data_IF_034329413004
#
_entry.id   IF_034329413004
#
_cell.length_a   1.000
_cell.length_b   1.000
_cell.length_c   1.000
_cell.angle_alpha   90.00
_cell.angle_beta   90.00
_cell.angle_gamma   90.00
#
_symmetry.space_group_name_H-M   'P 1'
#
loop_
_entity.id
_entity.type
_entity.pdbx_description
1 polymer ?
#
# COMPACT_ATOMS: atom_id res chain seq x y z
N UNK A 1 -60.99 11.09 25.12
CA UNK A 1 -61.32 10.30 26.26
C UNK A 1 -61.85 9.28 26.00
N UNK A 2 -61.90 7.93 26.25
CA UNK A 2 -62.79 7.15 25.19
C UNK A 2 -63.97 6.51 25.80
N UNK A 3 -64.70 5.13 25.29
CA UNK A 3 -64.04 3.72 26.36
C UNK A 3 -64.31 2.79 24.76
N UNK A 4 -62.96 2.15 25.50
CA UNK A 4 -63.05 0.91 26.52
C UNK A 4 -64.00 -0.42 26.00
N UNK A 5 -63.40 -1.71 25.79
CA UNK A 5 -63.27 -3.06 26.61
C UNK A 5 -64.41 -3.84 25.74
N UNK A 6 -63.63 -5.34 25.65
CA UNK A 6 -64.73 -6.55 25.93
C UNK A 6 -65.75 -6.85 24.67
N UNK A 7 -64.82 -8.56 24.17
CA UNK A 7 -65.76 -9.64 23.82
C UNK A 7 -64.87 -10.72 23.71
N UNK A 8 -64.50 -11.63 24.88
CA UNK A 8 -64.50 -12.92 25.17
C UNK A 8 -65.12 -13.81 23.97
N UNK A 9 -64.80 -14.87 23.14
CA UNK A 9 -65.15 -15.08 22.62
C UNK A 9 -64.40 -16.98 22.17
N UNK A 10 -65.32 -17.84 22.67
CA UNK A 10 -64.49 -19.15 23.01
C UNK A 10 -64.72 -20.29 21.74
N UNK A 11 -63.54 -21.39 21.23
CA UNK A 11 -63.79 -22.29 20.36
C UNK A 11 -62.61 -23.04 21.20
N UNK A 12 -62.42 -24.04 21.89
CA UNK A 12 -62.75 -25.41 21.95
C UNK A 12 -62.61 -26.50 20.81
N UNK A 13 -62.29 -27.40 20.77
CA UNK A 13 -61.95 -28.85 20.73
C UNK A 13 -59.73 -29.01 20.66
N UNK A 14 -59.49 -29.47 20.90
CA UNK A 14 -59.91 -31.07 21.33
C UNK A 14 -58.35 -32.22 21.18
N UNK A 15 -58.03 -33.05 21.58
CA UNK A 15 -57.61 -33.32 22.75
C UNK A 15 -56.64 -35.00 22.69
N UNK A 16 -55.93 -35.31 23.86
CA UNK A 16 -55.00 -36.81 24.20
C UNK A 16 -53.56 -36.98 22.47
N UNK A 17 -52.52 -37.03 23.40
CA UNK A 17 -52.08 -38.44 24.06
C UNK A 17 -50.92 -37.52 24.35
N UNK A 18 -50.15 -37.63 25.93
CA UNK A 18 -50.12 -39.26 26.60
C UNK A 18 -48.44 -39.52 26.50
N UNK A 19 -47.72 -39.41 27.23
CA UNK A 19 -46.82 -40.08 28.21
C UNK A 19 -45.09 -39.94 27.36
N UNK A 20 -44.19 -40.58 28.18
CA UNK A 20 -42.76 -39.99 28.37
C UNK A 20 -41.89 -39.14 28.39
N UNK A 21 -40.73 -39.07 29.23
CA UNK A 21 -40.28 -39.36 30.25
C UNK A 21 -39.83 -38.29 30.92
N UNK A 22 -39.46 -38.74 32.24
CA UNK A 22 -38.79 -37.49 32.78
C UNK A 22 -36.89 -37.89 32.83
N UNK A 23 -36.15 -36.89 33.26
CA UNK A 23 -34.63 -36.77 32.93
C UNK A 23 -34.32 -36.08 32.04
N UNK A 24 -33.62 -34.66 31.99
CA UNK A 24 -32.34 -34.21 31.93
C UNK A 24 -32.23 -33.02 32.10
N UNK A 25 -32.08 -32.51 33.50
CA UNK A 25 -31.53 -32.01 33.40
C UNK A 25 -29.89 -31.95 32.96
N UNK A 26 -29.69 -30.99 31.35
CA UNK A 26 -28.40 -31.32 30.70
C UNK A 26 -27.49 -30.01 30.61
N UNK A 27 -26.81 -29.77 31.74
CA UNK A 27 -25.89 -28.62 32.14
C UNK A 27 -25.67 -28.08 30.61
N UNK A 28 -26.39 -26.88 30.47
CA UNK A 28 -25.00 -25.52 29.41
C UNK A 28 -23.57 -25.54 30.08
N UNK A 29 -22.69 -26.03 29.59
CA UNK A 29 -21.22 -26.17 29.43
C UNK A 29 -20.67 -26.59 27.93
N UNK A 30 -21.17 -25.95 26.77
CA UNK A 30 -20.21 -26.16 25.56
C UNK A 30 -18.95 -25.15 25.66
N UNK A 31 -18.31 -25.31 26.70
CA UNK A 31 -16.75 -24.76 26.71
C UNK A 31 -16.10 -24.47 25.32
N UNK A 32 -16.27 -23.47 25.07
CA UNK A 32 -15.54 -22.87 23.50
C UNK A 32 -14.23 -21.96 23.83
N UNK A 33 -13.28 -23.36 23.89
CA UNK A 33 -11.91 -23.40 23.94
C UNK A 33 -11.36 -22.14 22.38
N UNK A 34 -11.84 -21.04 23.07
CA UNK A 34 -10.69 -19.95 22.67
C UNK A 34 -9.37 -20.01 22.44
N UNK A 35 -9.08 -20.79 21.25
CA UNK A 35 -7.67 -21.14 21.42
C UNK A 35 -6.98 -19.60 21.19
N UNK A 36 -6.36 -18.99 21.99
CA UNK A 36 -5.24 -17.61 22.14
C UNK A 36 -4.62 -17.87 21.28
N UNK A 37 -4.68 -18.14 20.01
CA UNK A 37 -3.70 -17.64 18.93
C UNK A 37 -3.29 -16.42 18.71
N UNK A 38 -2.47 -15.91 19.52
CA UNK A 38 -1.56 -14.52 19.48
C UNK A 38 -1.16 -14.22 18.64
N UNK A 39 -1.83 -12.65 17.99
CA UNK A 39 -2.26 -12.56 17.33
C UNK A 39 -0.40 -11.56 17.19
N UNK A 40 0.46 -12.05 16.71
CA UNK A 40 1.81 -11.74 16.50
C UNK A 40 1.17 -10.33 15.45
N UNK A 41 1.11 -9.35 15.75
CA UNK A 41 1.01 -8.02 15.32
C UNK A 41 2.25 -7.40 14.98
N UNK A 42 3.16 -8.49 14.25
CA UNK A 42 4.07 -8.10 13.53
C UNK A 42 3.76 -7.02 12.46
N UNK A 43 3.17 -6.17 11.96
CA UNK A 43 2.79 -5.17 11.51
C UNK A 43 4.02 -4.72 10.72
N UNK A 44 4.21 -5.44 9.82
CA UNK A 44 5.06 -5.25 8.15
C UNK A 44 4.26 -3.76 7.43
N UNK A 45 4.61 -3.20 6.67
CA UNK A 45 4.17 -2.50 5.70
C UNK A 45 3.16 -3.51 5.11
N UNK A 46 1.72 -2.96 5.01
CA UNK A 46 0.72 -3.37 4.33
C UNK A 46 1.37 -3.25 2.69
N UNK A 47 0.97 -4.56 2.00
CA UNK A 47 1.35 -4.31 0.71
C UNK A 47 0.04 -3.65 0.10
N UNK A 48 0.16 -3.09 -1.40
CA UNK A 48 -0.98 -2.66 -2.54
C UNK A 48 -2.31 -3.85 -2.47
N UNK A 49 -3.38 -3.48 -2.41
CA UNK A 49 -4.26 -4.35 -2.71
C UNK A 49 -4.61 -4.70 -4.16
N UNK A 50 -4.05 -4.30 -5.03
CA UNK A 50 -4.09 -5.52 -6.49
C UNK A 50 -2.40 -4.79 -6.91
N UNK A 51 -1.82 -6.25 -7.53
CA UNK A 51 -0.33 -5.89 -8.14
C UNK A 51 -0.44 -5.04 -9.31
N UNK A 52 0.97 -4.89 -9.69
CA UNK A 52 1.18 -4.28 -10.47
C UNK A 52 0.68 -5.13 -12.11
N UNK A 53 0.07 -3.50 -12.99
CA UNK A 53 0.00 -4.29 -14.22
C UNK A 53 1.51 -5.31 -14.96
N UNK A 54 0.82 -6.05 -15.83
CA UNK A 54 1.88 -6.85 -16.79
C UNK A 54 2.72 -5.78 -17.13
N UNK A 55 2.24 -4.53 -18.35
CA UNK A 55 2.66 -3.40 -18.46
C UNK A 55 3.18 -2.45 -17.77
N UNK A 56 3.11 -2.76 -16.33
CA UNK A 56 3.63 -1.65 -15.42
C UNK A 56 2.57 -0.34 -14.95
N UNK A 57 1.62 -0.77 -15.63
CA UNK A 57 0.01 0.56 -14.98
C UNK A 57 -0.30 -0.16 -13.79
N UNK A 58 0.20 1.10 -13.09
CA UNK A 58 -0.46 1.05 -11.40
C UNK A 58 -1.75 0.95 -11.09
N UNK A 59 -2.36 -0.02 -10.22
CA UNK A 59 -3.46 -0.22 -9.83
C UNK A 59 -3.51 0.21 -8.57
N UNK A 60 -3.73 1.40 -8.28
CA UNK A 60 -3.47 2.04 -7.01
C UNK A 60 -4.91 2.00 -6.08
N UNK A 61 -5.50 0.94 -4.61
CA UNK A 61 -6.59 1.64 -4.37
C UNK A 61 -6.50 2.85 -3.30
N UNK A 62 -7.75 3.13 -2.92
CA UNK A 62 -7.66 4.18 -2.18
C UNK A 62 -7.62 4.24 -0.46
N UNK A 63 -6.89 2.78 -0.31
CA UNK A 63 -6.47 2.58 1.02
C UNK A 63 -5.44 2.32 1.24
N UNK A 64 -4.37 1.98 -0.08
CA UNK A 64 -2.78 1.81 -0.28
C UNK A 64 -2.24 2.90 0.54
N UNK A 65 -1.25 2.45 1.17
CA UNK A 65 -0.19 3.39 1.59
C UNK A 65 1.21 3.27 1.87
N UNK A 66 2.23 4.40 1.23
CA UNK A 66 3.29 4.44 1.12
C UNK A 66 3.79 4.17 1.98
N UNK A 67 4.78 2.68 1.77
CA UNK A 67 5.06 1.93 3.26
C UNK A 67 6.42 2.77 4.50
N UNK A 68 6.92 4.14 3.50
CA UNK A 68 7.88 5.09 3.64
C UNK A 68 7.43 6.12 4.46
N UNK A 69 6.10 6.84 4.08
CA UNK A 69 5.73 8.07 4.82
C UNK A 69 4.03 7.56 5.49
N UNK A 70 3.14 6.90 5.00
CA UNK A 70 2.28 6.42 4.96
C UNK A 70 0.88 7.48 4.63
N UNK A 71 1.44 8.13 3.41
CA UNK A 71 0.48 8.99 2.25
C UNK A 71 -0.23 7.78 1.77
N UNK A 72 -1.22 8.39 1.21
CA UNK A 72 -2.16 7.78 -0.01
C UNK A 72 -1.17 8.05 -1.58
N UNK A 73 -0.98 6.94 -1.92
CA UNK A 73 -0.12 6.93 -3.43
C UNK A 73 -1.59 7.34 -4.16
N UNK A 74 -3.03 7.55 -4.21
CA UNK A 74 -4.04 7.54 -4.73
C UNK A 74 -3.93 9.10 -5.23
N UNK A 75 -3.45 9.57 -4.34
CA UNK A 75 -3.89 11.56 -3.94
C UNK A 75 -2.84 11.70 -5.11
N UNK A 76 -2.18 11.09 -5.54
CA UNK A 76 -0.48 11.98 -6.69
C UNK A 76 -0.20 10.90 -7.68
N UNK A 77 -1.21 10.82 -8.06
CA UNK A 77 -1.17 10.06 -9.30
C UNK A 77 0.37 10.23 -9.96
N UNK A 78 0.46 11.59 -10.17
CA UNK A 78 1.14 12.05 -11.15
C UNK A 78 2.79 11.25 -10.78
N UNK A 79 2.80 11.52 -9.51
CA UNK A 79 4.01 10.84 -8.69
C UNK A 79 4.37 9.57 -8.16
N UNK A 80 3.53 8.59 -8.00
CA UNK A 80 3.15 7.33 -7.81
C UNK A 80 4.40 6.78 -8.80
N UNK A 81 4.47 5.45 -7.64
CA UNK A 81 5.86 4.80 -7.95
C UNK A 81 5.49 3.46 -7.13
N UNK A 82 5.80 2.53 -7.53
CA UNK A 82 5.52 0.84 -7.34
C UNK A 82 6.90 -0.08 -7.14
N UNK A 83 6.66 -0.87 -6.43
CA UNK A 83 7.50 -2.21 -6.62
C UNK A 83 7.12 -3.56 -6.35
N UNK A 84 7.50 -4.49 -7.20
CA UNK A 84 7.23 -5.56 -7.13
C UNK A 84 8.09 -6.60 -6.78
N UNK A 85 7.64 -7.54 -5.59
CA UNK A 85 8.55 -8.58 -5.39
C UNK A 85 8.66 -9.37 -6.17
N UNK A 86 9.64 -10.32 -6.20
CA UNK A 86 9.56 -12.12 -7.11
C UNK A 86 8.57 -12.53 -6.98
N UNK A 87 8.50 -13.11 -5.67
CA UNK A 87 6.88 -14.02 -5.39
C UNK A 87 6.03 -13.32 -4.47
N UNK A 88 6.29 -12.07 -4.41
CA UNK A 88 5.83 -11.47 -3.47
C UNK A 88 4.68 -9.95 -3.70
N UNK A 89 4.54 -9.44 -2.84
CA UNK A 89 2.95 -8.56 -3.10
C UNK A 89 3.29 -6.97 -3.94
N UNK A 90 3.02 -6.51 -4.60
CA UNK A 90 3.22 -4.70 -4.85
C UNK A 90 2.99 -3.56 -4.16
N UNK A 91 4.28 -2.87 -3.62
CA UNK A 91 4.04 -1.64 -2.90
C UNK A 91 3.86 -0.80 -3.59
N UNK A 92 2.94 0.30 -3.34
CA UNK A 92 2.31 1.75 -3.75
C UNK A 92 3.33 2.87 -3.49
N UNK A 93 3.68 3.69 -3.51
CA UNK A 93 4.58 4.87 -3.22
C UNK A 93 3.71 6.12 -3.75
N UNK A 94 3.80 7.24 -2.58
CA UNK A 94 2.87 8.70 -2.92
C UNK A 94 4.17 9.02 -3.91
N UNK A 95 5.41 8.96 -3.79
CA UNK A 95 6.57 9.91 -4.70
C UNK A 95 7.86 8.57 -5.08
N UNK A 96 8.06 8.90 -5.97
CA UNK A 96 9.84 8.73 -6.52
C UNK A 96 10.78 8.53 -5.59
N UNK A 97 10.58 9.71 -5.00
CA UNK A 97 11.41 9.43 -3.67
C UNK A 97 11.39 8.76 -2.63
N UNK A 98 10.28 8.70 -2.10
CA UNK A 98 10.27 7.48 -1.08
C UNK A 98 10.38 5.99 -1.84
N UNK A 99 10.11 5.50 -3.14
CA UNK A 99 10.35 4.67 -3.97
C UNK A 99 11.84 3.96 -3.85
N UNK A 100 12.65 4.99 -4.06
CA UNK A 100 14.05 4.95 -4.12
C UNK A 100 14.55 4.76 -2.72
N UNK A 101 14.44 5.17 -1.80
CA UNK A 101 14.50 5.18 -0.40
C UNK A 101 14.39 3.58 0.28
N UNK A 102 12.84 3.16 -0.29
CA UNK A 102 12.49 1.45 -0.19
C UNK A 102 13.30 0.75 -0.93
N UNK A 103 14.36 1.14 -2.47
CA UNK A 103 14.81 0.16 -3.12
C UNK A 103 16.28 0.07 -2.61
N UNK A 104 16.79 1.42 -2.03
CA UNK A 104 17.90 0.96 -1.06
C UNK A 104 17.51 0.31 0.20
N UNK A 105 16.49 0.47 0.99
CA UNK A 105 16.53 0.02 2.12
C UNK A 105 15.30 -1.02 2.07
N UNK A 106 15.35 -2.21 1.58
CA UNK A 106 13.86 -2.52 2.00
C UNK A 106 13.54 -3.49 2.61
N UNK A 107 14.68 -3.88 3.77
CA UNK A 107 14.36 -4.27 4.74
C UNK A 107 13.90 -3.16 6.13
N UNK A 108 14.36 -2.38 5.75
CA UNK A 108 13.95 -1.63 6.93
C UNK A 108 12.42 -1.03 6.05
N UNK A 109 12.05 -0.62 5.06
CA UNK A 109 10.09 -0.56 4.98
C UNK A 109 9.95 -1.74 3.83
N UNK A 110 10.34 -2.38 3.53
CA UNK A 110 9.28 -3.25 2.84
C UNK A 110 9.29 -4.76 3.81
N UNK A 111 10.32 -5.33 4.87
CA UNK A 111 10.81 -6.15 5.71
C UNK A 111 11.37 -7.41 4.40
N UNK A 112 11.64 -6.68 3.24
CA UNK A 112 12.31 -7.41 2.32
C UNK A 112 13.77 -7.26 2.01
N UNK A 113 14.12 -8.83 1.26
CA UNK A 113 15.85 -8.30 1.22
C UNK A 113 15.74 -7.77 -0.13
N UNK A 114 17.40 -7.35 -0.32
CA UNK A 114 17.05 -6.80 -2.16
C UNK A 114 17.15 -8.03 -3.41
N UNK A 115 17.29 -8.72 -3.33
CA UNK A 115 17.13 -9.96 -3.93
C UNK A 115 15.81 -10.35 -3.67
N UNK A 116 14.91 -10.05 -3.27
CA UNK A 116 13.79 -9.64 -3.44
C UNK A 116 13.17 -9.10 -4.02
N UNK A 117 13.73 -7.83 -4.45
CA UNK A 117 12.99 -6.85 -5.19
C UNK A 117 13.16 -7.35 -6.28
N UNK A 118 11.94 -7.01 -7.54
CA UNK A 118 11.50 -7.75 -8.80
C UNK A 118 11.40 -6.38 -9.93
N UNK A 119 10.98 -5.68 -9.31
CA UNK A 119 10.37 -4.75 -11.00
C UNK A 119 10.20 -3.10 -9.92
N UNK A 120 10.72 -1.87 -9.88
CA UNK A 120 10.22 -1.14 -9.58
C UNK A 120 9.85 -0.20 -10.85
N UNK A 121 9.17 0.17 -10.33
CA UNK A 121 7.99 0.97 -11.54
C UNK A 121 7.87 2.61 -11.65
N UNK A 122 7.94 3.38 -11.94
CA UNK A 122 7.73 4.95 -11.90
C UNK A 122 7.41 6.02 -13.11
N UNK A 123 6.15 6.71 -13.14
CA UNK A 123 6.18 7.32 -14.35
C UNK A 123 6.94 8.30 -14.86
N UNK A 124 7.48 8.57 -16.24
CA UNK A 124 7.89 9.43 -16.50
C UNK A 124 7.27 10.86 -17.00
N UNK A 125 8.14 11.94 -16.37
CA UNK A 125 7.82 13.24 -15.65
C UNK A 125 6.54 14.06 -16.77
N UNK A 126 7.19 13.86 -18.05
CA UNK A 126 6.46 14.68 -18.89
C UNK A 126 5.46 13.91 -19.87
N UNK A 127 5.91 12.52 -20.19
CA UNK A 127 5.02 11.61 -20.97
C UNK A 127 3.66 10.72 -20.11
N UNK A 128 3.87 10.90 -18.50
CA UNK A 128 3.16 10.09 -17.29
C UNK A 128 3.02 8.44 -17.81
N UNK A 129 4.36 7.79 -18.90
CA UNK A 129 4.27 6.96 -19.14
C UNK A 129 4.87 6.05 -18.09
N UNK A 130 4.68 4.37 -17.37
CA UNK A 130 4.99 3.80 -16.71
C UNK A 130 6.16 3.00 -17.40
N UNK A 131 7.01 3.48 -16.58
CA UNK A 131 8.57 2.64 -16.92
C UNK A 131 9.38 1.92 -15.65
N UNK A 132 10.13 1.02 -16.45
CA UNK A 132 10.79 0.12 -15.64
C UNK A 132 11.60 1.09 -14.81
N UNK A 133 11.81 1.50 -13.70
CA UNK A 133 12.96 2.70 -13.07
C UNK A 133 14.41 2.18 -13.21
N UNK A 134 14.75 1.27 -13.42
CA UNK A 134 16.21 0.75 -13.75
C UNK A 134 16.26 1.50 -15.25
N UNK A 135 15.78 2.16 -16.55
CA UNK A 135 15.62 1.99 -17.54
C UNK A 135 15.33 3.70 -17.56
N UNK A 136 15.31 4.30 -16.68
CA UNK A 136 15.05 6.03 -17.21
C UNK A 136 16.57 6.68 -16.50
N UNK A 137 16.44 7.93 -17.05
CA UNK A 137 17.26 9.06 -16.41
C UNK A 137 16.73 9.81 -15.01
N UNK A 138 17.30 9.69 -13.84
CA UNK A 138 16.58 10.53 -12.56
C UNK A 138 17.62 11.98 -12.41
N UNK A 139 16.71 12.92 -12.34
CA UNK A 139 17.60 14.43 -12.15
C UNK A 139 16.82 14.52 -10.77
N UNK A 140 17.91 15.23 -9.94
CA UNK A 140 17.39 15.48 -8.47
C UNK A 140 18.22 17.44 -8.80
N UNK A 141 17.41 17.95 -7.82
CA UNK A 141 17.97 19.05 -8.15
C UNK A 141 17.41 20.32 -8.86
N UNK A 142 16.21 19.90 -9.23
CA UNK A 142 15.54 20.92 -10.51
C UNK A 142 14.39 21.44 -9.37
N UNK A 143 13.42 22.38 -9.94
CA UNK A 143 12.10 23.72 -9.28
C UNK A 143 11.01 22.38 -8.92
N UNK A 144 11.27 20.92 -9.40
CA UNK A 144 9.98 20.50 -9.24
C UNK A 144 9.59 19.92 -7.72
N UNK A 145 8.65 20.55 -7.74
CA UNK A 145 8.11 20.02 -5.82
C UNK A 145 7.31 18.65 -6.49
N UNK A 146 7.37 17.42 -5.65
CA UNK A 146 6.69 16.53 -5.46
C UNK A 146 5.92 16.60 -3.77
N UNK A 147 5.65 15.45 -3.94
CA UNK A 147 4.68 15.34 -2.54
C UNK A 147 5.36 15.11 -1.12
N UNK A 148 6.54 15.17 -1.20
CA UNK A 148 7.42 14.82 -0.30
C UNK A 148 8.82 16.10 -0.40
N UNK A 149 8.00 17.15 -1.02
CA UNK A 149 9.24 17.98 -1.08
C UNK A 149 10.07 18.15 -2.45
N UNK A 150 11.39 18.82 -2.52
CA UNK A 150 12.02 18.59 -3.95
C UNK A 150 11.88 17.12 -4.85
N UNK A 151 11.50 17.12 -5.61
CA UNK A 151 11.64 15.63 -6.60
C UNK A 151 12.94 14.92 -7.24
N UNK A 152 12.57 13.73 -7.20
CA UNK A 152 13.36 12.82 -7.68
C UNK A 152 12.86 12.40 -9.33
N UNK A 153 13.31 12.94 -9.85
CA UNK A 153 12.48 12.86 -11.50
C UNK A 153 12.95 11.99 -12.43
N UNK A 154 11.74 11.35 -12.87
CA UNK A 154 12.23 10.23 -13.76
C UNK A 154 11.74 10.49 -15.38
N UNK A 155 13.03 10.45 -16.06
CA UNK A 155 13.00 10.84 -17.74
C UNK A 155 13.53 9.86 -18.52
N UNK A 156 12.30 9.73 -19.77
CA UNK A 156 12.35 8.64 -20.60
C UNK A 156 13.53 8.08 -21.11
N UNK A 157 14.62 9.44 -21.71
CA UNK A 157 15.28 9.21 -22.43
C UNK A 157 16.33 10.56 -22.47
N UNK A 158 17.29 10.94 -23.26
CA UNK A 158 18.06 12.08 -23.19
C UNK A 158 17.30 13.19 -23.79
N UNK A 159 16.20 12.72 -25.28
CA UNK A 159 15.76 14.00 -25.70
C UNK A 159 15.04 14.92 -24.36
N UNK A 160 14.07 14.12 -23.19
CA UNK A 160 13.56 14.12 -22.46
C UNK A 160 13.75 15.06 -21.46
N UNK A 161 15.36 14.30 -21.11
CA UNK A 161 16.49 14.84 -20.19
C UNK A 161 16.38 16.70 -20.36
N UNK A 162 16.93 17.02 -21.99
CA UNK A 162 17.52 17.77 -22.63
C UNK A 162 16.34 19.11 -22.18
N UNK A 163 14.90 18.66 -22.82
CA UNK A 163 13.74 19.14 -22.68
C UNK A 163 13.81 20.03 -21.24
N UNK A 164 13.69 18.80 -20.53
CA UNK A 164 13.63 18.66 -18.97
C UNK A 164 14.65 19.91 -18.15
N UNK A 165 15.51 20.10 -18.54
CA UNK A 165 16.73 20.77 -17.94
C UNK A 165 16.94 22.05 -18.03
N UNK A 166 16.47 22.50 -19.44
CA UNK A 166 15.91 23.81 -20.08
C UNK A 166 15.18 24.51 -19.53
N UNK A 167 14.24 23.84 -18.67
CA UNK A 167 12.78 24.35 -18.06
C UNK A 167 13.14 24.62 -16.39
N UNK A 168 13.51 23.58 -15.93
CA UNK A 168 13.39 23.29 -14.52
C UNK A 168 14.73 23.15 -13.86
N UNK A 169 16.11 22.80 -14.69
CA UNK A 169 17.18 22.67 -13.94
C UNK A 169 17.39 21.23 -13.67
N UNK A 170 18.81 20.73 -13.97
CA UNK A 170 19.00 19.33 -13.81
C UNK A 170 20.02 19.55 -12.76
N UNK A 171 20.62 19.68 -11.47
CA UNK A 171 21.88 19.88 -10.76
C UNK A 171 22.68 18.66 -10.45
N UNK A 172 21.80 17.53 -10.31
CA UNK A 172 22.47 16.04 -10.66
C UNK A 172 21.49 15.07 -11.70
N UNK A 173 22.16 14.53 -12.08
CA UNK A 173 21.70 13.36 -13.00
C UNK A 173 22.32 12.32 -12.92
N UNK A 174 21.45 11.24 -12.49
CA UNK A 174 21.82 9.89 -12.26
C UNK A 174 21.64 8.71 -13.19
N UNK A 175 21.63 7.30 -12.75
CA UNK A 175 20.65 6.02 -12.83
C UNK A 175 20.68 5.27 -11.48
N UNK A 176 19.78 4.43 -12.19
CA UNK A 176 19.23 4.10 -10.54
C UNK A 176 20.69 2.92 -9.79
N UNK A 177 21.40 2.52 -10.72
CA UNK A 177 22.70 1.87 -10.45
C UNK A 177 23.86 2.13 -9.72
N UNK A 178 24.11 3.62 -10.22
CA UNK A 178 24.64 4.90 -8.85
C UNK A 178 24.10 5.13 -7.83
N UNK A 179 22.93 4.98 -7.83
CA UNK A 179 22.02 5.76 -6.28
C UNK A 179 22.61 4.37 -5.20
N UNK A 180 23.10 5.10 -4.19
CA UNK A 180 23.76 4.35 -2.77
C UNK A 180 23.50 4.96 -1.89
N UNK A 181 23.36 4.59 -0.33
CA UNK A 181 23.49 5.25 0.84
C UNK A 181 24.28 6.43 0.88
N UNK A 182 25.94 6.24 0.31
CA UNK A 182 26.74 7.60 0.36
C UNK A 182 26.31 8.92 0.00
N UNK A 183 25.44 8.59 -1.53
CA UNK A 183 25.06 9.74 -2.45
C UNK A 183 23.69 10.47 -1.65
N UNK A 184 22.88 9.44 -1.40
CA UNK A 184 21.42 10.12 -0.45
C UNK A 184 20.91 11.20 -0.54
N UNK A 185 22.41 11.94 0.51
CA UNK A 185 21.85 12.93 1.47
C UNK A 185 22.28 14.42 0.26
N UNK A 186 23.48 13.80 -0.21
CA UNK A 186 23.62 14.66 -1.63
C UNK A 186 22.71 15.07 -3.37
N UNK A 187 22.06 13.94 -3.09
CA UNK A 187 21.06 13.62 -4.82
C UNK A 187 19.67 14.15 -3.96
N UNK A 188 19.32 13.79 -2.49
CA UNK A 188 17.89 14.51 -1.65
C UNK A 188 17.84 15.56 -0.69
N UNK A 189 19.19 15.94 -0.24
CA UNK A 189 19.05 16.72 1.12
C UNK A 189 18.33 16.87 2.40
N UNK A 190 18.63 14.86 2.09
CA UNK A 190 17.68 14.19 3.20
C UNK A 190 18.14 13.26 3.99
N UNK A 191 18.96 13.01 5.02
CA UNK A 191 19.38 11.66 6.09
C UNK A 191 19.06 10.77 5.62
N UNK A 192 19.59 9.60 4.80
CA UNK A 192 19.70 8.28 4.83
C UNK A 192 19.08 7.55 5.93
N UNK A 193 18.20 6.29 5.79
CA UNK A 193 17.58 5.69 7.17
C UNK A 193 19.21 5.61 8.44
N UNK A 194 19.56 5.38 8.80
CA UNK A 194 20.17 5.16 9.94
C UNK A 194 19.94 2.91 9.61
N UNK A 195 21.06 2.44 9.66
CA UNK A 195 20.58 0.43 9.66
C UNK A 195 20.14 0.61 11.72
#
# INVERSE_FOLDING_TARGET
MPPACDKNDRRTQGPIYLVWSALFFGILCLAVVIGAAGVCLAGGPTPGQQPLGPDGGMRISPEDRCPVCAMLPIRYPRFAAAIELQEGPTYYFCSPGCMLNAWLHPDIFLGATAAQLKRPVVLTYLSGEARDARHVFWVSGSDVIGPMGPALVPLKDTTHLEAFRRRHGAKHVFRLDELNHANWETLTGKQPPRP
#
